data_IF_092953983917
#
_entry.id   IF_092953983917
#
_cell.length_a   1.000
_cell.length_b   1.000
_cell.length_c   1.000
_cell.angle_alpha   90.00
_cell.angle_beta   90.00
_cell.angle_gamma   90.00
#
_symmetry.space_group_name_H-M   'P 1'
#
loop_
_entity.id
_entity.type
_entity.pdbx_description
1 polymer ?
#
# COMPACT_ATOMS: atom_id res chain seq x y z
N UNK A 1 -5.08 -0.76 19.90
CA UNK A 1 -5.20 0.46 19.13
C UNK A 1 -3.45 0.21 18.88
N UNK A 2 -3.32 0.99 17.82
CA UNK A 2 -1.95 0.92 16.61
C UNK A 2 -0.87 2.04 16.82
N UNK A 3 0.05 1.85 17.28
CA UNK A 3 0.67 3.35 17.63
C UNK A 3 0.80 4.30 16.72
N UNK A 4 0.90 3.96 15.41
CA UNK A 4 1.46 4.01 14.43
C UNK A 4 0.85 5.25 13.52
N UNK A 5 -0.44 4.17 13.24
CA UNK A 5 -2.21 4.60 12.92
C UNK A 5 -2.52 6.27 13.92
N UNK A 6 -2.12 5.93 15.10
CA UNK A 6 -2.68 6.74 16.09
C UNK A 6 -1.63 8.10 15.81
N UNK A 7 -0.45 8.36 15.88
CA UNK A 7 0.19 9.35 15.65
C UNK A 7 0.20 9.76 14.01
N UNK A 8 0.19 9.26 13.48
CA UNK A 8 -0.03 9.88 11.85
C UNK A 8 -1.17 9.41 11.15
N UNK A 9 -2.38 9.38 11.61
CA UNK A 9 -3.37 9.79 11.30
C UNK A 9 -4.03 11.11 10.97
N UNK A 10 -4.57 11.80 10.17
CA UNK A 10 -5.37 13.15 10.10
C UNK A 10 -7.02 12.44 9.53
N UNK A 11 -7.38 13.13 10.86
CA UNK A 11 -8.76 12.77 11.46
C UNK A 11 -9.82 13.93 10.54
N UNK A 12 -9.62 14.94 10.84
CA UNK A 12 -10.38 16.22 9.95
C UNK A 12 -10.00 16.37 8.36
N UNK A 13 -8.99 16.37 8.47
CA UNK A 13 -8.93 16.95 6.66
C UNK A 13 -8.19 15.50 5.64
N UNK A 14 -8.93 15.64 4.88
CA UNK A 14 -9.54 15.00 3.02
C UNK A 14 -7.98 14.67 2.89
N UNK A 15 -7.06 15.75 2.73
CA UNK A 15 -5.81 15.71 2.12
C UNK A 15 -4.72 16.45 3.30
N UNK A 16 -2.99 16.36 2.77
CA UNK A 16 -2.41 16.47 3.75
C UNK A 16 -1.03 17.56 2.91
N UNK A 17 -1.27 18.60 3.57
CA UNK A 17 0.07 19.74 2.86
C UNK A 17 1.38 19.03 3.33
N UNK A 18 2.20 19.47 2.63
CA UNK A 18 3.61 18.79 2.75
C UNK A 18 4.31 19.22 4.18
N UNK A 19 3.50 20.09 5.06
CA UNK A 19 3.99 20.37 6.00
C UNK A 19 3.29 19.76 8.08
N UNK A 20 2.39 19.42 6.91
CA UNK A 20 1.27 18.05 7.58
C UNK A 20 2.98 17.14 8.09
N UNK A 21 2.26 16.78 9.65
CA UNK A 21 3.09 15.68 10.40
C UNK A 21 2.39 14.03 10.03
N UNK A 22 0.86 14.36 9.80
CA UNK A 22 0.24 12.88 9.76
C UNK A 22 1.13 12.47 8.05
N UNK A 23 0.74 11.20 7.85
CA UNK A 23 1.25 10.12 6.59
C UNK A 23 -0.10 9.90 6.23
N UNK A 24 -0.73 9.88 6.53
CA UNK A 24 -2.60 9.36 5.89
C UNK A 24 -3.30 10.13 6.60
N UNK A 25 -4.44 9.96 5.80
CA UNK A 25 -5.66 10.53 6.16
C UNK A 25 -6.62 9.27 6.84
N UNK A 26 -7.76 9.67 7.76
CA UNK A 26 -8.62 8.63 8.16
C UNK A 26 -9.50 8.19 6.86
N UNK A 27 -9.66 8.62 5.84
CA UNK A 27 -10.25 8.61 4.47
C UNK A 27 -9.51 7.65 3.34
N UNK A 28 -8.02 7.65 3.79
CA UNK A 28 -7.33 6.92 2.85
C UNK A 28 -7.66 5.30 3.96
N UNK A 29 -6.99 5.41 5.16
CA UNK A 29 -7.42 4.24 6.20
C UNK A 29 -8.48 3.65 6.36
N UNK A 30 -9.46 4.68 6.19
CA UNK A 30 -10.72 3.89 5.85
C UNK A 30 -11.09 3.03 4.60
N UNK A 31 -10.69 3.44 3.41
CA UNK A 31 -10.51 2.65 2.20
C UNK A 31 -9.83 1.38 2.08
N UNK A 32 -8.28 1.58 2.56
CA UNK A 32 -7.60 0.55 2.89
C UNK A 32 -8.04 -0.52 3.66
N UNK A 33 -8.72 -0.10 4.97
CA UNK A 33 -9.66 -1.32 5.57
C UNK A 33 -10.88 -1.67 5.17
N UNK A 34 -11.31 -1.07 4.19
CA UNK A 34 -12.38 -1.54 3.24
C UNK A 34 -12.10 -2.53 2.50
N UNK A 35 -10.62 -2.51 1.35
CA UNK A 35 -10.05 -3.36 0.88
C UNK A 35 -9.32 -4.84 1.77
N UNK A 36 -8.90 -4.81 2.85
CA UNK A 36 -9.04 -5.47 3.44
C UNK A 36 -9.77 -6.38 4.04
N UNK A 37 -10.82 -5.65 5.13
CA UNK A 37 -11.61 -6.85 5.71
C UNK A 37 -13.43 -6.72 5.06
N UNK A 38 -13.39 -5.92 3.72
CA UNK A 38 -14.58 -6.04 3.12
C UNK A 38 -15.17 -5.16 3.14
N UNK A 39 -16.63 -4.84 2.86
CA UNK A 39 -17.11 -4.06 2.89
C UNK A 39 -18.34 -3.40 4.34
N UNK A 40 -18.63 -4.72 4.12
CA UNK A 40 -19.56 -5.26 5.61
C UNK A 40 -18.56 -5.30 6.77
N UNK A 41 -16.54 -5.26 6.97
CA UNK A 41 -16.19 -5.48 7.62
C UNK A 41 -16.25 -6.99 8.39
N UNK A 42 -16.36 -8.23 7.26
CA UNK A 42 -17.06 -9.03 8.08
C UNK A 42 -15.92 -10.13 7.00
N UNK A 43 -15.01 -9.75 6.51
CA UNK A 43 -14.03 -11.12 5.44
C UNK A 43 -13.41 -12.01 6.38
N UNK A 44 -13.24 -12.01 7.88
CA UNK A 44 -12.26 -12.96 8.29
C UNK A 44 -13.24 -13.76 9.81
N UNK A 45 -14.40 -13.56 9.33
CA UNK A 45 -15.59 -13.81 10.56
C UNK A 45 -15.80 -12.98 11.47
N UNK A 46 -15.84 -13.61 12.94
CA UNK A 46 -16.04 -13.24 13.94
C UNK A 46 -14.54 -12.41 14.46
N UNK A 47 -13.53 -13.15 13.96
CA UNK A 47 -11.90 -12.92 14.04
C UNK A 47 -11.45 -11.57 13.00
N UNK A 48 -12.26 -10.76 12.38
CA UNK A 48 -12.22 -9.85 11.74
C UNK A 48 -11.62 -8.80 12.08
N UNK A 49 -11.89 -8.15 13.23
CA UNK A 49 -11.21 -6.96 14.33
C UNK A 49 -9.98 -7.17 14.47
N UNK A 50 -9.51 -8.46 15.29
CA UNK A 50 -8.29 -8.26 16.08
C UNK A 50 -7.69 -9.34 14.44
N UNK A 51 -7.74 -9.76 13.49
CA UNK A 51 -6.96 -10.12 12.41
C UNK A 51 -6.53 -8.42 11.60
N UNK A 52 -7.53 -7.82 11.36
CA UNK A 52 -7.02 -6.51 10.87
C UNK A 52 -6.42 -5.40 11.48
N UNK A 53 -6.07 -5.80 12.67
CA UNK A 53 -5.43 -4.99 13.71
C UNK A 53 -4.11 -5.49 13.47
N UNK A 54 -3.75 -6.85 13.79
CA UNK A 54 -2.58 -7.03 13.45
C UNK A 54 -2.23 -7.63 12.53
N UNK A 55 -2.75 -7.53 11.22
CA UNK A 55 -2.43 -7.53 10.36
C UNK A 55 -1.50 -6.01 9.99
N UNK A 56 -2.74 -4.66 10.38
CA UNK A 56 -1.96 -3.55 9.81
C UNK A 56 -0.25 -3.01 11.20
N UNK A 57 -0.62 -3.87 12.37
CA UNK A 57 0.33 -3.69 13.26
C UNK A 57 1.39 -4.22 12.47
N UNK A 58 1.74 -5.59 11.91
CA UNK A 58 2.86 -6.27 11.42
C UNK A 58 3.16 -5.60 9.86
N UNK A 59 2.15 -4.60 9.12
CA UNK A 59 2.99 -3.61 7.74
C UNK A 59 3.54 -2.86 8.49
N UNK A 60 2.87 -2.03 9.57
CA UNK A 60 3.77 -0.99 10.33
C UNK A 60 4.97 -0.96 10.83
N UNK A 61 5.04 -1.94 11.15
CA UNK A 61 6.41 -2.25 11.58
C UNK A 61 7.91 -3.32 10.66
N UNK A 62 6.72 -3.66 9.13
CA UNK A 62 7.76 -4.20 8.46
C UNK A 62 8.33 -2.96 7.60
N UNK A 63 7.66 -2.24 7.42
CA UNK A 63 7.88 -0.63 6.89
C UNK A 63 9.10 -0.22 7.21
N UNK A 64 10.16 0.12 6.68
CA UNK A 64 11.36 0.40 7.47
C UNK A 64 11.71 2.14 8.03
N UNK A 65 10.85 2.69 6.70
CA UNK A 65 10.90 4.08 6.74
C UNK A 65 9.31 4.67 7.49
N UNK A 66 8.41 4.08 7.52
CA UNK A 66 7.57 4.00 8.58
C UNK A 66 8.21 3.96 9.97
N UNK A 67 8.61 2.99 10.46
CA UNK A 67 9.65 2.85 11.72
C UNK A 67 10.72 4.46 11.78
N UNK A 68 11.22 4.28 10.93
CA UNK A 68 12.56 5.92 11.20
C UNK A 68 11.82 7.38 11.09
N UNK A 69 10.12 6.67 10.59
CA UNK A 69 9.10 7.73 11.18
C UNK A 69 8.69 8.13 12.59
N UNK A 70 8.38 7.06 13.09
CA UNK A 70 8.05 7.02 14.78
C UNK A 70 9.23 7.49 15.33
N UNK A 71 10.86 7.10 15.12
CA UNK A 71 11.75 7.21 15.99
C UNK A 71 12.03 8.87 15.53
N UNK A 72 11.78 9.54 14.56
CA UNK A 72 11.67 10.86 14.40
C UNK A 72 13.20 10.97 13.65
N UNK A 73 13.38 10.20 13.07
CA UNK A 73 14.69 10.14 11.88
C UNK A 73 14.33 11.03 10.92
N UNK A 74 13.08 10.47 10.64
CA UNK A 74 12.49 11.60 9.22
C UNK A 74 11.01 12.35 9.44
N UNK A 75 10.52 13.02 8.65
CA UNK A 75 9.07 13.49 8.23
C UNK A 75 8.42 12.92 7.77
N UNK A 76 6.86 13.04 7.88
CA UNK A 76 6.01 12.61 7.07
C UNK A 76 5.91 13.53 5.71
N UNK A 77 6.42 15.18 5.91
CA UNK A 77 6.32 15.64 4.76
C UNK A 77 7.70 14.87 3.36
N UNK A 78 8.62 14.44 3.94
CA UNK A 78 10.27 14.17 3.53
C UNK A 78 9.45 12.71 2.58
N UNK A 79 8.97 11.91 3.82
CA UNK A 79 8.75 10.71 3.38
C UNK A 79 7.71 10.46 1.75
N UNK A 80 6.80 11.93 2.22
CA UNK A 80 5.61 11.97 0.91
C UNK A 80 6.01 12.49 -0.32
N UNK A 81 7.61 13.23 -0.06
CA UNK A 81 8.51 13.76 -1.40
C UNK A 81 8.86 12.66 -2.03
N UNK A 82 9.51 12.12 -1.11
CA UNK A 82 10.75 10.82 -1.62
C UNK A 82 10.08 9.66 -1.74
N UNK A 83 8.81 9.41 -1.45
CA UNK A 83 8.48 7.57 -1.82
C UNK A 83 7.07 7.35 -1.78
N UNK A 84 6.65 6.15 -2.34
CA UNK A 84 5.22 6.12 -3.10
C UNK A 84 4.19 5.46 -1.90
N UNK A 85 4.78 4.95 -0.85
CA UNK A 85 4.27 3.97 0.29
C UNK A 85 3.81 5.30 1.38
N UNK A 86 3.75 6.37 1.50
CA UNK A 86 3.26 7.57 2.11
C UNK A 86 2.42 8.42 1.65
N UNK A 87 1.77 7.43 0.74
CA UNK A 87 0.41 8.19 -0.26
C UNK A 87 -0.78 7.35 0.22
N UNK A 88 -2.29 7.45 0.33
CA UNK A 88 -2.91 6.47 -0.07
C UNK A 88 -3.27 5.47 -0.75
N UNK A 89 -2.89 5.85 -2.00
CA UNK A 89 -2.69 4.31 -3.29
C UNK A 89 -2.14 3.51 -2.74
N UNK A 90 -1.16 3.22 -1.77
CA UNK A 90 -0.19 2.57 -1.46
C UNK A 90 -0.94 1.95 -0.01
N UNK A 91 -1.41 2.50 0.73
CA UNK A 91 -2.23 2.23 1.93
C UNK A 91 -3.40 1.30 1.25
N UNK A 92 -3.93 1.51 0.56
CA UNK A 92 -5.00 0.94 -0.24
C UNK A 92 -4.72 -0.09 -0.23
N UNK A 93 -3.38 -0.35 -1.38
CA UNK A 93 -2.55 -1.40 -2.18
C UNK A 93 -2.02 -2.62 -0.80
N UNK A 94 -1.66 -2.51 0.19
CA UNK A 94 -1.40 -2.73 1.04
C UNK A 94 -2.94 -3.89 1.71
N UNK A 95 -3.70 -2.75 2.05
CA UNK A 95 -5.41 -3.58 1.71
C UNK A 95 -5.60 -4.71 1.35
N UNK A 96 -5.22 -4.54 -0.40
CA UNK A 96 -5.36 -5.97 -1.20
C UNK A 96 -4.55 -6.80 -0.87
N UNK A 97 -3.08 -6.06 -0.77
CA UNK A 97 -2.08 -7.35 -0.07
C UNK A 97 -3.06 -8.14 0.90
N UNK A 98 -3.42 -7.77 2.12
CA UNK A 98 -3.41 -8.22 3.26
C UNK A 98 -4.42 -9.61 3.33
N UNK A 99 -5.71 -8.75 2.54
CA UNK A 99 -7.05 -9.74 2.52
C UNK A 99 -6.46 -11.02 1.37
N UNK A 100 -5.60 -10.54 0.05
CA UNK A 100 -4.74 -12.12 -0.40
C UNK A 100 -4.51 -12.84 0.40
N UNK A 101 -3.58 -12.24 1.18
CA UNK A 101 -2.04 -13.03 1.74
C UNK A 101 -2.70 -13.59 3.23
N UNK A 102 -3.50 -13.15 3.98
CA UNK A 102 -3.88 -14.13 4.91
C UNK A 102 -4.96 -15.02 4.73
N UNK A 103 -5.77 -14.84 3.32
CA UNK A 103 -6.40 -16.39 2.95
C UNK A 103 -5.91 -17.41 2.11
N UNK A 104 -4.67 -16.95 1.65
CA UNK A 104 -3.54 -17.51 1.08
C UNK A 104 -3.11 -18.59 2.04
N UNK A 105 -2.42 -17.61 3.39
CA UNK A 105 -1.25 -18.21 4.48
C UNK A 105 -2.24 -17.64 5.40
N UNK A 106 -3.14 -18.28 6.55
CA UNK A 106 -3.21 -17.80 7.52
C UNK A 106 -3.10 -18.20 8.80
N UNK A 107 -1.89 -19.19 8.61
CA UNK A 107 -0.99 -19.39 9.70
C UNK A 107 0.85 -18.87 9.76
N UNK A 108 0.70 -18.13 8.72
CA UNK A 108 2.46 -17.86 8.16
C UNK A 108 2.07 -16.45 7.82
N UNK A 109 0.80 -15.66 7.30
CA UNK A 109 0.72 -14.43 6.75
C UNK A 109 1.82 -13.12 7.58
N UNK A 110 2.12 -13.27 8.60
CA UNK A 110 2.70 -12.09 8.97
C UNK A 110 4.13 -12.25 8.96
N UNK A 111 4.83 -13.22 8.84
CA UNK A 111 6.87 -13.29 8.21
C UNK A 111 6.42 -13.40 7.18
N UNK A 112 5.47 -14.01 5.73
CA UNK A 112 5.44 -13.41 4.79
C UNK A 112 5.20 -12.03 4.51
N UNK A 113 5.34 -10.92 4.85
CA UNK A 113 5.05 -9.81 4.79
C UNK A 113 6.79 -8.71 4.74
N UNK A 114 7.70 -10.03 5.74
CA UNK A 114 9.28 -9.81 5.63
C UNK A 114 9.76 -8.98 4.56
N UNK A 115 9.40 -9.29 3.18
CA UNK A 115 10.40 -8.87 2.14
C UNK A 115 9.79 -7.50 1.36
N UNK A 116 8.89 -7.10 2.15
CA UNK A 116 8.47 -5.33 1.81
C UNK A 116 9.38 -4.98 2.13
N UNK A 117 10.46 -5.15 3.27
CA UNK A 117 11.27 -4.29 3.78
C UNK A 117 12.53 -3.66 2.85
N UNK A 118 12.82 -4.87 1.74
CA UNK A 118 13.96 -5.10 0.87
C UNK A 118 13.20 -3.71 -0.88
N UNK A 119 11.53 -3.83 -0.90
CA UNK A 119 10.99 -2.94 -2.11
C UNK A 119 12.09 -1.53 -1.93
N UNK A 120 12.37 -1.40 -3.07
CA UNK A 120 12.96 0.37 -3.21
C UNK A 120 11.88 1.22 -3.51
N UNK A 121 11.38 1.53 -2.04
CA UNK A 121 10.20 2.50 -2.15
C UNK A 121 9.99 4.03 -2.74
N UNK A 122 11.38 4.12 -3.34
CA UNK A 122 11.56 5.49 -3.61
C UNK A 122 10.65 5.98 -5.16
N UNK A 123 10.32 6.93 -4.81
CA UNK A 123 9.40 7.93 -6.60
C UNK A 123 10.46 7.69 -7.53
N UNK A 124 11.61 8.24 -7.32
CA UNK A 124 12.80 7.20 -8.56
C UNK A 124 13.45 6.25 -8.98
N UNK A 125 12.96 5.21 -8.18
CA UNK A 125 12.75 3.72 -9.07
C UNK A 125 11.42 3.92 -9.82
N UNK A 126 11.47 4.67 -10.88
CA UNK A 126 10.42 5.10 -12.09
C UNK A 126 9.99 3.87 -12.80
N UNK A 127 11.24 2.52 -12.67
CA UNK A 127 10.61 1.50 -13.51
C UNK A 127 9.61 0.52 -12.97
N UNK A 128 9.50 0.67 -11.58
CA UNK A 128 8.80 0.04 -10.97
C UNK A 128 7.55 0.77 -10.16
N UNK A 129 7.60 2.30 -10.26
CA UNK A 129 6.14 3.19 -9.97
C UNK A 129 5.91 3.70 -11.13
N UNK A 130 6.39 4.10 -12.20
CA UNK A 130 6.14 4.82 -13.55
C UNK A 130 5.51 3.70 -14.31
N UNK A 131 4.32 4.09 -15.33
CA UNK A 131 3.25 5.16 -14.55
C UNK A 131 2.19 4.08 -13.61
N UNK A 132 2.82 2.77 -13.05
CA UNK A 132 1.71 2.14 -11.78
C UNK A 132 1.30 2.62 -10.80
N UNK A 133 1.92 3.70 -10.39
CA UNK A 133 1.42 4.70 -8.94
C UNK A 133 1.26 6.01 -9.31
N UNK A 134 2.24 6.72 -10.57
CA UNK A 134 2.78 7.75 -10.72
C UNK A 134 2.93 8.07 -11.72
N UNK A 135 1.73 8.82 -12.49
CA UNK A 135 1.64 9.33 -13.41
C UNK A 135 2.36 10.60 -14.00
N UNK A 136 2.05 11.89 -14.88
CA UNK A 136 2.86 13.14 -15.26
C UNK A 136 2.78 13.52 -14.26
N UNK A 137 1.38 13.91 -13.89
CA UNK A 137 1.03 14.74 -12.32
C UNK A 137 1.67 14.26 -11.31
N UNK A 138 2.43 13.07 -11.24
CA UNK A 138 2.70 12.93 -9.66
C UNK A 138 1.50 11.67 -9.26
N UNK A 139 1.35 11.11 -8.30
CA UNK A 139 0.80 10.33 -7.45
C UNK A 139 -0.54 9.37 -8.38
N UNK A 140 -0.85 8.70 -8.60
CA UNK A 140 -2.39 8.22 -9.21
C UNK A 140 -2.61 7.30 -7.87
N UNK A 141 -3.89 7.59 -7.92
CA UNK A 141 -5.34 7.28 -6.45
C UNK A 141 -6.31 6.82 -6.93
N UNK A 142 -6.04 5.86 -8.84
CA UNK A 142 -6.79 5.26 -9.36
C UNK A 142 -7.06 3.67 -8.88
N UNK A 143 -8.22 3.36 -8.71
CA UNK A 143 -8.36 1.75 -8.47
C UNK A 143 -7.36 1.21 -9.11
N UNK A 144 -7.27 1.72 -10.34
CA UNK A 144 -6.01 0.67 -11.27
C UNK A 144 -4.72 0.59 -10.64
N UNK A 145 -4.59 2.00 -10.73
CA UNK A 145 -3.26 2.02 -9.51
C UNK A 145 -3.07 1.53 -8.52
N UNK A 146 -4.10 1.28 -7.74
CA UNK A 146 -4.25 0.58 -6.14
C UNK A 146 -3.61 -1.10 -6.65
N UNK A 147 -4.60 -1.35 -7.39
CA UNK A 147 -4.23 -3.02 -7.85
C UNK A 147 -3.23 -3.47 -8.53
N UNK A 148 -2.72 -2.77 -9.47
CA UNK A 148 -1.17 -3.03 -9.79
C UNK A 148 -0.05 -2.66 -8.83
N UNK A 149 0.07 -1.81 -7.68
CA UNK A 149 0.52 -1.57 -6.95
C UNK A 149 0.42 -3.23 -5.71
N UNK A 150 -0.51 -3.36 -5.88
CA UNK A 150 -0.95 -4.77 -5.01
C UNK A 150 -0.35 -5.78 -6.05
N UNK A 151 -0.21 -5.73 -6.72
CA UNK A 151 0.14 -7.19 -7.75
C UNK A 151 1.68 -7.15 -7.38
N UNK A 152 2.54 -6.14 -7.38
CA UNK A 152 4.06 -5.47 -6.96
C UNK A 152 4.23 -6.49 -5.78
N UNK A 153 2.82 -5.66 -4.57
CA UNK A 153 3.07 -6.44 -3.24
C UNK A 153 3.10 -8.06 -3.12
N UNK A 154 1.96 -8.72 -3.66
CA UNK A 154 1.99 -10.01 -4.04
C UNK A 154 2.26 -10.58 -4.51
N UNK A 155 3.17 -10.47 -5.66
CA UNK A 155 4.60 -11.17 -6.20
C UNK A 155 6.05 -11.00 -5.11
N UNK A 156 6.12 -9.92 -4.35
CA UNK A 156 7.20 -9.91 -3.26
C UNK A 156 7.06 -10.73 -2.01
N UNK A 157 5.52 -11.19 -1.40
CA UNK A 157 5.61 -11.97 -0.70
C UNK A 157 5.56 -13.53 -1.32
N UNK A 158 5.47 -13.74 -2.56
CA UNK A 158 6.03 -15.28 -3.17
C UNK A 158 4.56 -15.70 -3.02
N UNK A 159 3.46 -14.62 -3.25
CA UNK A 159 1.97 -15.16 -4.22
C UNK A 159 1.81 -15.23 -5.39
N UNK A 160 1.52 -16.11 -5.90
CA UNK A 160 1.38 -15.67 -7.56
C UNK A 160 -0.33 -14.90 -7.92
N UNK A 161 -0.16 -14.24 -9.12
CA UNK A 161 -1.26 -13.40 -9.29
C UNK A 161 -2.44 -14.81 -9.64
N UNK A 162 -3.58 -14.24 -9.33
CA UNK A 162 -4.47 -15.23 -9.86
C UNK A 162 -5.21 -14.48 -11.54
N UNK A 163 -5.97 -14.82 -11.99
CA UNK A 163 -6.03 -14.45 -13.60
C UNK A 163 -6.91 -13.24 -13.77
N UNK A 164 -7.58 -12.62 -13.08
CA UNK A 164 -7.76 -11.17 -12.99
C UNK A 164 -6.48 -10.26 -12.57
N UNK A 165 -5.15 -10.29 -11.53
CA UNK A 165 -4.39 -9.49 -11.57
C UNK A 165 -3.49 -9.82 -12.25
N UNK A 166 -3.44 -10.54 -13.21
CA UNK A 166 -2.73 -11.10 -14.12
C UNK A 166 -2.77 -10.77 -15.62
N UNK A 167 -4.01 -10.43 -15.73
CA UNK A 167 -5.07 -9.92 -16.81
C UNK A 167 -4.64 -8.02 -16.66
N UNK A 168 -4.75 -7.76 -15.27
CA UNK A 168 -4.36 -6.55 -15.30
C UNK A 168 -2.72 -6.03 -15.13
N UNK A 169 -1.86 -6.85 -15.06
CA UNK A 169 -0.48 -6.46 -14.97
C UNK A 169 -0.18 -6.75 -16.87
N UNK A 170 -0.92 -7.42 -17.53
CA UNK A 170 -0.85 -7.90 -19.10
C UNK A 170 -0.88 -6.79 -19.67
N UNK A 171 -2.43 -6.55 -19.30
CA UNK A 171 -2.62 -4.82 -20.08
C UNK A 171 -2.30 -4.05 -19.84
N UNK A 172 -1.68 -3.63 -18.43
CA UNK A 172 -0.11 -2.50 -18.03
C UNK A 172 0.92 -2.68 -19.15
N UNK A 173 1.18 -4.08 -19.12
CA UNK A 173 3.02 -3.86 -19.85
C UNK A 173 1.90 -3.51 -21.24
N UNK A 174 1.07 -3.91 -21.77
CA UNK A 174 0.94 -3.92 -22.83
C UNK A 174 0.80 -2.63 -23.47
N UNK A 175 0.34 -1.64 -22.37
CA UNK A 175 0.10 -0.03 -22.52
C UNK A 175 0.98 0.69 -22.65
N UNK A 176 2.21 0.40 -22.03
CA UNK A 176 4.12 0.72 -21.85
C UNK A 176 4.37 0.38 -23.14
N UNK A 177 3.98 -0.68 -24.10
CA UNK A 177 4.91 -1.47 -24.89
C UNK A 177 4.15 -0.02 -26.03
N UNK A 178 2.92 -0.20 -26.05
CA UNK A 178 2.17 1.10 -27.16
C UNK A 178 2.74 2.38 -26.98
N UNK A 179 3.21 2.93 -25.40
CA UNK A 179 3.46 4.31 -25.31
C UNK A 179 5.00 4.21 -26.03
N UNK A 180 5.61 3.12 -25.95
CA UNK A 180 7.28 3.36 -26.52
C UNK A 180 7.36 3.43 -28.49
N UNK A 181 6.11 3.13 -28.86
CA UNK A 181 6.12 2.48 -30.10
C UNK A 181 5.25 4.05 -30.76
N UNK A 182 4.90 5.20 -29.90
CA UNK A 182 4.72 6.24 -30.58
C UNK A 182 5.28 7.16 -30.07
N UNK A 183 6.25 7.23 -29.10
CA UNK A 183 7.34 8.20 -28.85
C UNK A 183 8.60 8.05 -29.60
#
# INVERSE_FOLDING_TARGET
AIPFFQEFTELEKTSLSNRAKNLFTLSSLNQANKWLAGQEADRFGENTESTVIAYWRQVSEVIPDWQKLMLGATTAGDLRKETVHAHGVMLQAFGVLGARLIKAKPDGWAESLAPLAEINWSKRNAQLWRPRVMGARGMDGSVKSVHLAANVLIGAVGLPLNEKEQANEDDYLASLAEEKVVA
#
